data_IF_380092013679
#
_entry.id   IF_380092013679
#
_cell.length_a   1.000
_cell.length_b   1.000
_cell.length_c   1.000
_cell.angle_alpha   90.00
_cell.angle_beta   90.00
_cell.angle_gamma   90.00
#
_symmetry.space_group_name_H-M   'P 1'
#
loop_
_entity.id
_entity.type
_entity.pdbx_description
1 polymer ?
#
# COMPACT_ATOMS: atom_id res chain seq x y z
N UNK A 1 21.72 22.99 9.05
CA UNK A 1 21.78 21.08 8.53
C UNK A 1 20.51 20.89 10.01
N UNK A 2 19.52 21.48 9.91
CA UNK A 2 18.46 20.56 11.24
C UNK A 2 17.47 19.87 10.57
N UNK A 3 17.25 20.57 9.06
CA UNK A 3 16.33 20.00 7.95
C UNK A 3 16.57 18.75 7.67
N UNK A 4 17.74 18.46 7.21
CA UNK A 4 18.08 17.31 6.70
C UNK A 4 17.91 15.70 7.64
N UNK A 5 17.91 16.05 9.00
CA UNK A 5 18.17 14.76 9.77
C UNK A 5 16.87 14.22 10.23
N UNK A 6 15.80 14.79 9.93
CA UNK A 6 14.47 14.18 10.36
C UNK A 6 13.83 13.92 8.67
N UNK A 7 13.76 14.33 7.65
CA UNK A 7 13.58 14.61 6.33
C UNK A 7 12.92 12.82 6.33
N UNK A 8 13.66 11.32 6.68
CA UNK A 8 13.19 10.15 6.52
C UNK A 8 11.74 10.57 7.65
N UNK A 9 11.81 10.81 8.59
CA UNK A 9 11.38 10.39 10.17
C UNK A 9 9.88 11.53 9.08
N UNK A 10 9.55 12.32 8.47
CA UNK A 10 8.52 12.98 8.13
C UNK A 10 8.02 11.89 7.13
N UNK A 11 8.58 11.58 5.97
CA UNK A 11 8.58 10.49 4.49
C UNK A 11 7.52 9.25 5.99
N UNK A 12 8.54 8.57 6.79
CA UNK A 12 7.87 7.64 7.36
C UNK A 12 6.22 7.74 7.93
N UNK A 13 6.22 9.02 8.91
CA UNK A 13 5.20 10.02 9.43
C UNK A 13 3.68 9.88 8.44
N UNK A 14 4.38 10.09 7.24
CA UNK A 14 3.28 10.55 6.12
C UNK A 14 2.88 9.20 5.55
N UNK A 15 3.50 8.12 5.61
CA UNK A 15 3.66 6.86 4.82
C UNK A 15 2.62 6.25 6.16
N UNK A 16 2.71 5.91 7.65
CA UNK A 16 2.28 5.69 8.36
C UNK A 16 1.03 5.94 8.83
N UNK A 17 0.56 7.30 8.49
CA UNK A 17 -0.78 7.96 8.66
C UNK A 17 -1.74 7.71 7.45
N UNK A 18 -1.21 7.08 6.61
CA UNK A 18 -2.08 6.28 5.21
C UNK A 18 -2.15 5.05 4.92
N UNK A 19 -1.22 4.10 5.43
CA UNK A 19 -1.36 2.32 4.69
C UNK A 19 -2.30 1.97 5.55
N UNK A 20 -3.14 2.34 6.74
CA UNK A 20 -4.62 1.48 6.98
C UNK A 20 -5.30 1.52 6.50
N UNK A 21 -5.49 3.10 6.07
CA UNK A 21 -6.87 3.51 4.94
C UNK A 21 -6.58 3.03 3.31
N UNK A 22 -5.21 3.16 3.09
CA UNK A 22 -5.09 2.57 1.55
C UNK A 22 -5.34 1.17 1.49
N UNK A 23 -4.71 0.21 2.63
CA UNK A 23 -4.73 -1.03 2.66
C UNK A 23 -6.28 -0.98 2.86
N UNK A 24 -7.07 -0.82 3.15
CA UNK A 24 -8.10 -0.95 3.55
C UNK A 24 -9.34 -0.81 2.18
N UNK A 25 -8.88 0.66 1.25
CA UNK A 25 -9.41 1.05 0.18
C UNK A 25 -8.87 -0.61 -0.77
N UNK A 26 -7.83 -0.33 -0.46
CA UNK A 26 -6.94 -1.91 -1.42
C UNK A 26 -7.78 -3.10 -1.44
N UNK A 27 -8.05 -3.00 -0.29
CA UNK A 27 -8.85 -4.99 -0.02
C UNK A 27 -9.90 -4.50 -0.66
N UNK A 28 -10.69 -3.10 -0.16
CA UNK A 28 -12.42 -3.28 -1.05
C UNK A 28 -11.91 -3.53 -2.73
N UNK A 29 -11.45 -2.79 -2.95
CA UNK A 29 -10.83 -3.04 -4.52
C UNK A 29 -10.72 -4.55 -5.36
N UNK A 30 -10.04 -4.90 -4.33
CA UNK A 30 -9.62 -6.73 -4.66
C UNK A 30 -10.71 -7.55 -4.27
N UNK A 31 -12.02 -6.90 -3.32
CA UNK A 31 -13.06 -7.93 -3.55
C UNK A 31 -13.89 -8.02 -4.53
N UNK A 32 -14.22 -6.38 -4.40
CA UNK A 32 -15.18 -6.27 -5.96
C UNK A 32 -14.47 -6.82 -7.27
N UNK A 33 -13.03 -6.59 -7.63
CA UNK A 33 -12.47 -7.55 -8.23
C UNK A 33 -12.45 -8.63 -8.57
N UNK A 34 -13.04 -9.55 -7.00
CA UNK A 34 -12.86 -10.94 -7.36
C UNK A 34 -14.66 -10.91 -7.92
N UNK A 35 -15.70 -10.49 -7.24
CA UNK A 35 -16.93 -10.62 -7.03
C UNK A 35 -17.50 -10.60 -8.77
N UNK A 36 -16.39 -9.87 -8.93
CA UNK A 36 -16.76 -9.35 -11.32
C UNK A 36 -15.76 -10.96 -11.82
N UNK A 37 -15.61 -11.48 -11.39
CA UNK A 37 -14.59 -13.05 -11.90
C UNK A 37 -16.04 -14.37 -11.47
N UNK A 38 -16.09 -14.58 -12.88
CA UNK A 38 -17.19 -15.42 -12.94
C UNK A 38 -17.08 -17.07 -12.12
N UNK A 39 -18.11 -17.63 -11.12
CA UNK A 39 -17.60 -18.33 -10.71
C UNK A 39 -17.07 -19.41 -11.29
N UNK A 40 -17.23 -20.01 -12.24
CA UNK A 40 -16.18 -21.11 -12.77
C UNK A 40 -14.62 -21.15 -12.62
N UNK A 41 -14.02 -19.56 -12.65
CA UNK A 41 -12.60 -19.57 -12.13
C UNK A 41 -12.23 -18.74 -10.97
N UNK A 42 -13.11 -19.04 -9.93
CA UNK A 42 -12.68 -18.59 -8.76
C UNK A 42 -11.77 -19.24 -8.42
N UNK A 43 -10.74 -18.98 -7.78
CA UNK A 43 -9.83 -19.78 -7.18
C UNK A 43 -9.58 -19.52 -5.72
N UNK A 44 -8.52 -20.80 -5.44
CA UNK A 44 -8.90 -21.21 -4.35
C UNK A 44 -8.53 -20.09 -3.06
N UNK A 45 -9.20 -20.31 -1.64
CA UNK A 45 -8.88 -19.11 -0.87
C UNK A 45 -7.64 -18.39 -1.13
N UNK A 46 -6.78 -19.45 -0.50
CA UNK A 46 -5.29 -19.00 -0.27
C UNK A 46 -4.67 -18.23 -1.64
N UNK A 47 -4.84 -18.14 -2.98
CA UNK A 47 -4.41 -17.37 -4.06
C UNK A 47 -5.05 -16.48 -3.73
N UNK A 48 -6.79 -16.24 -3.61
CA UNK A 48 -7.30 -15.20 -3.78
C UNK A 48 -6.59 -14.30 -2.71
N UNK A 49 -6.86 -14.43 -1.01
CA UNK A 49 -5.68 -13.78 -0.27
C UNK A 49 -3.87 -12.99 -1.23
N UNK A 50 -3.72 -14.08 -1.83
CA UNK A 50 -2.62 -13.21 -2.41
C UNK A 50 -2.74 -12.53 -3.13
N UNK A 51 -3.53 -12.17 -4.53
CA UNK A 51 -4.64 -11.15 -5.35
C UNK A 51 -4.78 -9.80 -4.71
N UNK A 52 -5.81 -10.28 -3.75
CA UNK A 52 -6.00 -9.09 -2.50
C UNK A 52 -4.91 -8.30 -2.00
N UNK A 53 -3.43 -8.93 -1.42
CA UNK A 53 -2.52 -7.82 -1.38
C UNK A 53 -1.81 -7.30 -2.18
N UNK A 54 -2.09 -7.42 -3.97
CA UNK A 54 -1.87 -6.78 -5.24
C UNK A 54 -2.34 -5.71 -5.10
N UNK A 55 -3.83 -5.36 -4.50
CA UNK A 55 -4.72 -4.24 -4.28
C UNK A 55 -3.88 -3.32 -3.88
N UNK A 56 -3.25 -3.40 -2.35
CA UNK A 56 -2.74 -2.32 -1.43
C UNK A 56 -1.90 -1.47 -1.69
N UNK A 57 -0.97 -1.59 -2.75
CA UNK A 57 -0.48 -0.74 -3.96
C UNK A 57 -1.72 0.64 -4.69
N UNK A 58 -2.44 -0.47 -4.80
CA UNK A 58 -3.58 0.59 -5.59
C UNK A 58 -4.25 1.35 -4.85
N UNK A 59 -4.79 0.65 -3.40
CA UNK A 59 -5.50 1.49 -2.61
C UNK A 59 -4.87 2.99 -2.29
N UNK A 60 -3.28 2.61 -2.12
CA UNK A 60 -2.29 3.65 -1.98
C UNK A 60 -2.51 5.08 -3.28
N UNK A 61 -2.69 4.35 -4.23
CA UNK A 61 -2.65 5.62 -5.97
C UNK A 61 -4.37 6.03 -4.55
N UNK A 62 -5.12 5.41 -4.98
CA UNK A 62 -6.67 6.09 -4.79
C UNK A 62 -6.50 6.93 -3.41
N UNK A 63 -5.89 6.37 -2.52
CA UNK A 63 -5.78 7.02 -0.88
C UNK A 63 -4.38 8.77 -1.41
N UNK A 64 -3.71 8.97 -2.08
CA UNK A 64 -3.16 10.20 -2.66
C UNK A 64 -4.22 10.83 -3.21
N UNK A 65 -5.00 10.76 -4.41
CA UNK A 65 -5.48 11.45 -5.23
C UNK A 65 -7.34 11.60 -4.25
N UNK A 66 -7.75 11.46 -3.40
CA UNK A 66 -8.62 11.66 -2.34
C UNK A 66 -7.90 12.48 -1.54
N UNK A 67 -6.84 12.46 -0.94
CA UNK A 67 -6.37 13.74 -0.02
C UNK A 67 -5.89 14.43 -0.86
N UNK A 68 -5.43 14.32 -1.83
CA UNK A 68 -5.39 15.97 -2.86
C UNK A 68 -6.48 16.73 -3.40
N UNK A 69 -7.52 16.51 -2.63
CA UNK A 69 -8.70 17.18 -2.37
C UNK A 69 -9.01 17.33 -0.93
N UNK A 70 -8.51 16.68 -0.05
CA UNK A 70 -9.54 17.09 0.98
C UNK A 70 -8.17 17.70 1.98
N UNK A 71 -6.73 17.39 1.78
CA UNK A 71 -6.07 17.76 2.88
C UNK A 71 -4.64 18.77 2.21
N UNK A 72 -5.23 19.17 1.56
CA UNK A 72 -4.20 20.39 0.59
C UNK A 72 -3.24 20.67 1.75
N UNK A 73 -3.63 21.75 2.98
CA UNK A 73 -2.80 22.35 3.83
C UNK A 73 -1.50 21.09 4.53
N UNK A 74 -1.56 19.88 4.57
CA UNK A 74 -0.73 19.12 4.75
C UNK A 74 0.66 19.50 4.10
N UNK A 75 0.28 19.16 2.56
CA UNK A 75 1.55 19.60 2.18
C UNK A 75 1.96 20.82 1.84
N UNK A 76 1.79 21.79 2.89
CA UNK A 76 2.17 22.92 2.72
C UNK A 76 3.34 22.77 3.95
N UNK A 77 3.14 22.10 4.99
CA UNK A 77 3.55 21.68 5.79
C UNK A 77 4.87 20.78 5.62
N UNK A 78 4.81 19.93 4.69
CA UNK A 78 6.12 19.20 4.03
C UNK A 78 6.96 20.31 3.06
N UNK A 79 6.55 21.03 2.33
CA UNK A 79 6.94 21.90 1.57
C UNK A 79 7.71 22.76 2.27
N UNK A 80 7.20 23.40 3.32
CA UNK A 80 8.06 24.28 4.23
C UNK A 80 9.43 23.32 4.83
N UNK A 81 9.00 22.08 5.14
CA UNK A 81 10.45 21.25 5.41
C UNK A 81 11.53 21.03 4.20
N UNK A 82 10.68 21.72 2.64
CA UNK A 82 12.02 21.27 1.83
C UNK A 82 11.87 19.94 1.39
N UNK A 83 10.23 19.29 1.58
CA UNK A 83 10.06 17.74 1.21
C UNK A 83 8.71 18.17 0.17
N UNK A 84 9.13 18.10 -1.31
CA UNK A 84 7.84 17.94 -2.34
C UNK A 84 6.99 16.87 -1.92
N UNK A 85 6.13 17.37 -2.65
CA UNK A 85 4.62 16.50 -2.52
C UNK A 85 5.19 15.21 -4.25
N UNK A 86 5.32 15.47 -4.38
CA UNK A 86 6.01 13.54 -5.53
C UNK A 86 6.99 13.06 -5.07
N UNK A 87 7.52 13.98 -4.15
CA UNK A 87 8.73 12.85 -3.30
C UNK A 87 8.02 11.97 -2.16
N UNK A 88 6.97 12.88 -1.69
CA UNK A 88 6.24 12.07 -0.80
C UNK A 88 5.67 11.26 -1.25
N UNK A 89 4.57 11.46 -2.63
CA UNK A 89 4.21 10.27 -2.59
C UNK A 89 4.91 9.35 -3.27
N UNK A 90 6.09 9.30 -4.05
CA UNK A 90 6.99 8.15 -4.52
C UNK A 90 7.86 7.36 -3.26
N UNK A 91 7.81 7.75 -2.42
CA UNK A 91 8.26 7.09 -1.19
C UNK A 91 6.88 6.56 -0.74
N UNK A 92 6.34 7.04 -0.74
CA UNK A 92 4.95 6.37 -0.16
C UNK A 92 4.14 4.97 -0.87
N UNK A 93 4.36 5.18 -1.84
CA UNK A 93 4.25 4.28 -3.17
C UNK A 93 5.17 3.20 -2.90
N UNK A 94 6.82 3.27 -3.12
CA UNK A 94 7.47 2.39 -2.65
C UNK A 94 7.61 1.33 -1.45
N UNK A 95 7.27 2.75 -0.72
CA UNK A 95 6.90 1.72 0.69
C UNK A 95 5.73 0.91 0.97
N UNK A 96 4.63 1.21 0.13
CA UNK A 96 3.86 0.53 0.10
C UNK A 96 4.09 -0.57 -0.74
N UNK A 97 4.29 -0.69 -1.84
CA UNK A 97 4.96 -1.60 -2.51
C UNK A 97 5.81 -2.71 -2.23
N UNK A 98 7.14 -2.44 -1.32
CA UNK A 98 8.10 -2.55 -0.90
C UNK A 98 7.37 -4.03 0.12
N UNK A 99 6.41 -3.36 1.29
CA UNK A 99 5.06 -4.37 2.41
C UNK A 99 4.73 -5.37 1.24
N UNK A 100 4.32 -4.79 0.23
CA UNK A 100 3.36 -5.64 -0.93
C UNK A 100 4.27 -7.29 -0.63
N UNK A 101 5.57 -6.58 -1.74
CA UNK A 101 6.46 -7.59 -2.21
C UNK A 101 6.61 -8.65 -0.91
N UNK A 102 7.22 -8.04 0.55
CA UNK A 102 7.45 -8.63 1.62
C UNK A 102 6.25 -10.07 1.94
N UNK A 103 5.67 -9.54 2.03
CA UNK A 103 4.16 -10.34 2.74
C UNK A 103 3.73 -11.29 1.45
N UNK A 104 4.02 -10.74 0.00
CA UNK A 104 3.62 -11.70 -1.11
C UNK A 104 4.76 -13.32 -0.85
N UNK A 105 6.10 -12.48 -0.38
CA UNK A 105 7.08 -13.43 -0.69
C UNK A 105 7.16 -14.50 1.02
N UNK A 106 6.59 -14.01 2.08
CA UNK A 106 6.27 -14.57 3.50
C UNK A 106 5.14 -15.99 3.03
N UNK A 107 4.22 -15.31 2.37
CA UNK A 107 2.92 -16.31 2.04
C UNK A 107 3.58 -17.14 1.09
N UNK A 108 4.09 -17.12 -0.04
CA UNK A 108 4.76 -18.05 -0.67
C UNK A 108 5.64 -18.90 -0.14
N UNK A 109 6.62 -18.74 0.61
CA UNK A 109 7.26 -19.61 1.40
C UNK A 109 6.36 -20.98 2.47
N UNK A 110 5.51 -19.54 2.98
CA UNK A 110 4.72 -20.27 3.68
C UNK A 110 3.60 -21.30 2.86
N UNK A 111 3.18 -20.94 2.11
CA UNK A 111 2.60 -21.84 1.44
C UNK A 111 3.27 -23.13 0.74
N UNK A 112 4.47 -22.98 0.47
CA UNK A 112 5.32 -23.90 -0.36
C UNK A 112 5.87 -24.80 0.56
N UNK A 113 6.51 -24.31 2.23
CA UNK A 113 6.30 -24.70 3.27
C UNK A 113 5.13 -25.96 4.10
N UNK A 114 4.02 -25.51 3.58
CA UNK A 114 2.92 -26.25 4.11
C UNK A 114 2.96 -27.79 3.22
N UNK A 115 2.87 -27.49 1.83
CA UNK A 115 3.00 -28.71 0.33
C UNK A 115 4.03 -29.66 0.99
N UNK A 116 4.82 -29.37 1.45
CA UNK A 116 6.12 -30.30 1.86
C UNK A 116 6.02 -31.31 2.91
N UNK A 117 4.96 -30.56 3.86
CA UNK A 117 4.60 -31.56 5.02
C UNK A 117 3.72 -32.50 5.13
N UNK A 118 2.11 -32.23 4.45
CA UNK A 118 1.50 -32.65 3.79
C UNK A 118 1.48 -33.12 2.92
#
# INVERSE_FOLDING_TARGET
>A
MIYLKNRSKFHFVFFKSRILSASGIGILFGLIAQMSIDPEYQTPIIQMINKLLLFIPIGMIFKILIEEIVNKDQYYFFYNQGITKVELWITSFILSFSIYIIFNLIFTIWTRSLRLIA
#
